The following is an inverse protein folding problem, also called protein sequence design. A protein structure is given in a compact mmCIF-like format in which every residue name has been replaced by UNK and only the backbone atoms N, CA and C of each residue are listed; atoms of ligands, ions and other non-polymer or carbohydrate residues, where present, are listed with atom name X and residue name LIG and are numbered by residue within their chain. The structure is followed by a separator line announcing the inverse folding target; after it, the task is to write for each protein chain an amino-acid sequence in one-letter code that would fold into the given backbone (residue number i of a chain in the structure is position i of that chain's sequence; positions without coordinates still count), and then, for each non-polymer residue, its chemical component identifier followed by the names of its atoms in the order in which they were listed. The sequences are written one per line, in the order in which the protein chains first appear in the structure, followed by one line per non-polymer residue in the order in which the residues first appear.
data_IF_138423674816
#
_entry.id   IF_138423674816
#
_cell.length_a   1.000
_cell.length_b   1.000
_cell.length_c   1.000
_cell.angle_alpha   90.00
_cell.angle_beta   90.00
_cell.angle_gamma   90.00
#
_symmetry.space_group_name_H-M   'P 1'
#
loop_
_entity.id
_entity.type
_entity.pdbx_description
1 polymer ?
#
# COMPACT_ATOMS: atom_id res chain seq x y z
N UNK A 1 -1.78 7.34 8.21
CA UNK A 1 -2.17 9.27 8.03
C UNK A 1 -1.07 9.49 8.11
N UNK A 2 -1.05 10.80 8.66
CA UNK A 2 0.35 11.67 8.44
C UNK A 2 0.35 12.47 7.37
N UNK A 3 0.90 11.58 6.24
CA UNK A 3 1.20 12.24 4.58
C UNK A 3 0.03 12.07 4.41
N UNK A 4 -0.72 13.25 3.60
CA UNK A 4 -1.67 13.66 3.43
C UNK A 4 -1.74 13.35 1.79
N UNK A 5 -2.08 12.11 1.37
CA UNK A 5 -1.99 11.38 0.24
C UNK A 5 -2.43 9.61 0.39
N UNK A 6 -2.26 9.37 -0.80
CA UNK A 6 -2.04 7.49 -0.87
C UNK A 6 -1.55 7.30 -1.40
N UNK A 7 -0.63 6.26 -0.58
CA UNK A 7 0.33 5.27 -1.02
C UNK A 7 -0.19 3.52 -0.23
N UNK A 8 0.09 2.66 -0.80
CA UNK A 8 0.30 1.17 -0.63
C UNK A 8 1.79 0.76 -1.16
N UNK A 9 2.11 -0.16 -0.10
CA UNK A 9 3.67 -1.07 -0.12
C UNK A 9 3.43 -1.87 -1.09
N UNK A 10 4.68 -2.69 -1.58
CA UNK A 10 4.60 -4.08 -1.93
C UNK A 10 4.98 -4.26 -0.31
N UNK A 11 4.70 -6.33 -0.35
CA UNK A 11 5.43 -6.77 0.97
C UNK A 11 6.53 -6.75 1.12
N UNK A 12 6.73 -6.15 2.14
CA UNK A 12 9.13 -6.08 2.21
C UNK A 12 9.35 -5.84 3.49
N UNK A 13 10.46 -5.93 4.05
CA UNK A 13 11.22 -5.82 4.98
C UNK A 13 12.61 -5.53 4.85
N UNK A 14 12.83 -4.63 5.87
CA UNK A 14 14.52 -4.27 5.90
C UNK A 14 14.93 -4.32 7.25
N UNK A 15 15.49 -6.16 8.01
CA UNK A 15 14.78 -6.35 8.72
C UNK A 15 16.45 -6.46 8.92
N UNK A 16 17.38 -6.87 7.98
CA UNK A 16 18.72 -7.77 8.05
C UNK A 16 20.10 -6.82 8.26
N UNK A 17 19.82 -5.56 8.19
CA UNK A 17 21.26 -4.58 8.87
C UNK A 17 21.59 -4.88 10.13
N UNK A 18 23.05 -4.99 10.06
CA UNK A 18 23.65 -5.19 11.47
C UNK A 18 25.10 -4.33 11.45
N UNK A 19 24.76 -3.56 11.07
CA UNK A 19 26.11 -2.28 10.95
C UNK A 19 26.62 -2.88 9.95
N UNK A 20 27.79 -3.82 10.46
CA UNK A 20 29.13 -4.27 9.62
C UNK A 20 28.66 -4.87 8.01
N UNK A 21 27.28 -5.27 7.85
CA UNK A 21 27.06 -6.20 6.79
C UNK A 21 26.36 -5.22 5.73
N UNK A 22 25.78 -4.12 5.93
CA UNK A 22 25.54 -3.04 5.15
C UNK A 22 24.20 -3.24 4.30
N UNK A 23 23.43 -4.19 4.86
CA UNK A 23 22.56 -4.59 4.26
C UNK A 23 21.03 -3.75 4.75
N UNK A 24 21.05 -2.93 3.87
CA UNK A 24 20.14 -1.77 4.55
C UNK A 24 18.66 -1.28 3.42
N UNK A 25 18.73 -1.95 2.28
CA UNK A 25 17.73 -2.06 1.06
C UNK A 25 16.57 -2.82 1.30
N UNK A 26 15.16 -2.48 1.20
CA UNK A 26 14.15 -3.56 1.06
C UNK A 26 14.06 -4.21 0.18
N UNK A 27 14.05 -6.08 0.66
CA UNK A 27 13.72 -7.18 0.13
C UNK A 27 12.44 -7.35 -0.12
N UNK A 28 11.60 -7.81 -0.75
CA UNK A 28 10.17 -8.79 -1.16
C UNK A 28 10.47 -9.44 -0.08
N UNK A 29 9.21 -9.60 1.18
CA UNK A 29 9.24 -10.67 2.04
C UNK A 29 7.55 -11.28 2.40
N UNK A 30 7.16 -12.39 1.95
CA UNK A 30 5.79 -12.66 2.13
C UNK A 30 5.46 -12.41 3.11
N UNK A 31 6.13 -12.51 4.60
CA UNK A 31 6.02 -12.82 6.25
C UNK A 31 5.71 -11.04 6.55
N UNK A 32 6.25 -10.35 5.49
CA UNK A 32 6.15 -8.46 5.86
C UNK A 32 4.61 -8.25 5.71
N UNK A 33 3.75 -7.44 6.33
CA UNK A 33 2.70 -6.84 5.77
C UNK A 33 2.85 -5.66 4.76
N UNK A 34 1.59 -5.14 4.35
CA UNK A 34 1.88 -4.26 3.28
C UNK A 34 1.71 -3.17 4.34
N UNK A 35 1.98 -2.27 4.10
CA UNK A 35 2.15 -0.73 4.48
C UNK A 35 1.38 -0.18 3.50
N UNK A 36 0.41 0.79 4.37
CA UNK A 36 -0.66 1.84 3.48
C UNK A 36 -0.68 3.00 4.21
N UNK A 37 -0.67 4.09 3.58
CA UNK A 37 -0.89 5.27 3.68
C UNK A 37 -2.17 6.28 3.47
N UNK A 38 -2.96 6.12 3.97
CA UNK A 38 -4.32 6.54 3.98
C UNK A 38 -4.72 8.05 4.58
N UNK A 39 -3.52 8.84 4.29
CA UNK A 39 -3.96 10.68 5.43
C UNK A 39 -4.85 11.67 4.37
N UNK A 40 -5.27 11.06 3.34
CA UNK A 40 -5.93 11.83 2.36
C UNK A 40 -7.33 12.65 2.50
N UNK A 41 -7.95 12.43 3.60
CA UNK A 41 -9.40 12.39 4.00
C UNK A 41 -9.61 14.14 4.24
N UNK A 42 -9.02 15.05 3.67
CA UNK A 42 -9.61 16.36 3.29
C UNK A 42 -8.85 17.47 4.27
N UNK A 43 -8.15 17.06 4.69
CA UNK A 43 -7.28 17.73 5.68
C UNK A 43 -6.97 19.57 4.92
N UNK A 44 -6.84 20.30 5.82
CA UNK A 44 -6.74 22.24 5.65
C UNK A 44 -5.52 22.73 4.50
N UNK A 45 -4.39 21.53 5.28
CA UNK A 45 -2.90 21.85 5.14
C UNK A 45 -2.96 21.16 3.79
N UNK A 46 -3.89 20.65 2.83
CA UNK A 46 -4.00 20.09 1.57
C UNK A 46 -3.28 19.01 1.24
N UNK A 47 -3.02 18.76 0.11
CA UNK A 47 -2.13 17.51 -0.62
C UNK A 47 -0.80 17.59 -0.72
N UNK A 48 -0.45 16.18 -0.45
CA UNK A 48 0.94 16.15 -0.21
C UNK A 48 1.87 15.64 -1.27
N UNK A 49 1.40 16.45 -2.32
CA UNK A 49 1.91 16.10 -4.57
C UNK A 49 3.34 16.04 -4.47
N UNK A 50 4.24 16.11 -3.34
CA UNK A 50 6.01 15.95 -3.80
C UNK A 50 6.32 14.66 -3.50
N UNK A 51 6.43 14.00 -4.58
CA UNK A 51 6.73 12.34 -4.15
C UNK A 51 8.11 12.24 -4.58
N UNK A 52 8.95 11.24 -3.74
CA UNK A 52 10.19 10.80 -4.38
C UNK A 52 10.66 10.03 -5.85
N UNK A 53 11.74 10.64 -6.47
CA UNK A 53 11.22 10.09 -8.32
C UNK A 53 12.86 9.19 -8.40
N UNK A 54 12.87 8.82 -8.78
CA UNK A 54 11.95 7.33 -9.63
C UNK A 54 11.01 6.91 -8.09
N UNK A 55 9.77 6.57 -8.53
CA UNK A 55 9.03 5.66 -7.43
C UNK A 55 9.80 4.34 -6.79
N UNK A 56 10.19 3.99 -5.54
CA UNK A 56 11.21 3.02 -4.87
C UNK A 56 10.16 1.97 -5.20
N UNK A 57 10.89 1.07 -5.37
CA UNK A 57 10.43 -0.32 -5.38
C UNK A 57 9.48 -1.44 -4.88
N UNK A 58 9.56 -0.44 -3.44
CA UNK A 58 8.98 -0.70 -2.61
C UNK A 58 7.30 -0.55 -2.17
N UNK A 59 6.98 0.99 -2.98
CA UNK A 59 5.72 1.60 -3.10
C UNK A 59 5.24 0.31 -4.63
N UNK A 60 4.13 0.19 -4.16
CA UNK A 60 3.22 -0.55 -5.60
C UNK A 60 1.88 0.52 -6.44
N UNK A 61 1.62 1.48 -4.94
CA UNK A 61 0.86 2.34 -5.50
C UNK A 61 0.98 3.79 -4.87
N UNK A 62 0.92 4.73 -5.64
CA UNK A 62 0.75 5.94 -4.93
C UNK A 62 0.24 7.56 -5.79
N UNK A 63 -0.64 7.60 -5.30
CA UNK A 63 -1.36 8.90 -6.06
C UNK A 63 -1.85 9.74 -4.53
N UNK A 64 -1.55 11.38 -5.23
CA UNK A 64 -1.98 12.23 -4.25
C UNK A 64 -3.48 13.33 -4.56
N UNK A 65 -4.28 12.35 -4.27
CA UNK A 65 -5.70 12.66 -4.35
C UNK A 65 -6.31 12.92 -2.89
N UNK A 66 -7.52 13.31 -2.63
CA UNK A 66 -8.48 13.30 -1.21
C UNK A 66 -9.38 11.94 -1.55
N UNK A 67 -9.49 11.43 -0.53
CA UNK A 67 -10.18 10.00 -0.20
C UNK A 67 -10.37 9.05 0.92
N UNK A 68 -10.66 8.23 0.56
CA UNK A 68 -11.22 7.15 2.37
C UNK A 68 -10.79 5.36 0.77
N UNK A 69 -10.64 4.77 2.30
CA UNK A 69 -10.33 3.40 2.22
C UNK A 69 -11.05 2.57 2.56
N UNK A 70 -11.73 1.39 1.77
CA UNK A 70 -12.51 0.10 2.44
C UNK A 70 -12.19 -0.90 3.16
N UNK A 71 -11.80 -1.57 4.17
CA UNK A 71 -11.06 -2.99 4.20
C UNK A 71 -11.88 -4.07 4.36
N UNK A 72 -12.64 -4.68 3.40
CA UNK A 72 -13.88 -5.66 3.23
C UNK A 72 -13.12 -7.14 3.62
N UNK A 73 -12.81 -7.51 5.06
CA UNK A 73 -12.63 -9.03 5.34
C UNK A 73 -13.90 -9.80 5.28
N UNK A 74 -13.96 -10.78 4.04
CA UNK A 74 -14.68 -11.97 3.64
C UNK A 74 -14.29 -13.39 4.42
N UNK A 75 -13.32 -13.83 4.37
CA UNK A 75 -13.49 -14.77 5.77
C UNK A 75 -12.13 -14.56 6.21
N UNK A 76 -11.62 -16.20 6.28
CA UNK A 76 -10.41 -16.07 7.03
C UNK A 76 -9.25 -15.95 6.20
N UNK A 77 -9.32 -16.18 5.23
CA UNK A 77 -8.13 -16.34 3.44
C UNK A 77 -8.28 -14.91 3.02
N UNK A 78 -9.10 -14.46 3.16
CA UNK A 78 -9.44 -13.19 1.85
C UNK A 78 -9.86 -11.92 2.82
N UNK A 79 -9.40 -10.63 2.42
CA UNK A 79 -10.06 -9.65 2.75
C UNK A 79 -10.02 -8.39 0.89
N UNK A 80 -10.70 -7.93 0.76
CA UNK A 80 -10.67 -6.80 -0.17
C UNK A 80 -10.32 -5.59 0.44
N UNK A 81 -9.45 -4.74 -0.23
CA UNK A 81 -9.17 -3.63 0.05
C UNK A 81 -9.31 -2.96 -1.20
N UNK A 82 -10.35 -1.01 -1.14
CA UNK A 82 -10.42 -0.34 -2.55
C UNK A 82 -10.13 0.87 -1.79
N UNK A 83 -9.64 1.67 -2.26
CA UNK A 83 -9.41 3.01 -2.26
C UNK A 83 -10.06 3.63 -3.31
N UNK A 84 -11.03 4.89 -2.71
CA UNK A 84 -11.73 5.45 -3.52
C UNK A 84 -11.68 7.12 -3.56
N UNK A 85 -11.45 7.57 -4.49
CA UNK A 85 -11.23 9.13 -4.59
C UNK A 85 -12.20 9.88 -5.13
N UNK A 86 -12.46 11.16 -4.03
CA UNK A 86 -13.23 11.95 -4.08
C UNK A 86 -14.19 12.90 -5.30
N UNK A 87 -12.76 12.91 -6.24
CA UNK A 87 -13.66 12.93 -7.95
C UNK A 87 -13.98 12.18 -8.45
N UNK A 88 -14.27 10.88 -8.13
CA UNK A 88 -14.58 9.91 -9.48
C UNK A 88 -16.54 9.52 -8.46
N UNK A 89 -16.81 8.75 -8.97
CA UNK A 89 -18.06 8.19 -8.71
C UNK A 89 -17.68 7.23 -7.30
N UNK A 90 -19.40 7.23 -6.61
CA UNK A 90 -19.34 6.33 -5.53
C UNK A 90 -18.46 4.77 -5.45
N UNK A 91 -19.05 4.31 -6.43
CA UNK A 91 -18.67 3.03 -6.68
C UNK A 91 -17.43 2.96 -7.38
N UNK A 92 -16.84 3.87 -7.61
CA UNK A 92 -15.24 3.64 -8.57
C UNK A 92 -14.03 3.16 -7.58
N UNK A 93 -13.88 2.66 -7.89
CA UNK A 93 -12.28 2.18 -6.55
C UNK A 93 -11.11 2.45 -7.43
N UNK A 94 -10.00 3.42 -7.27
CA UNK A 94 -9.26 3.55 -8.18
C UNK A 94 -7.66 2.81 -8.10
N UNK A 95 -7.19 2.26 -6.77
CA UNK A 95 -6.82 1.44 -6.34
C UNK A 95 -7.52 0.19 -5.76
N UNK A 96 -7.27 -0.84 -5.84
CA UNK A 96 -7.62 -2.16 -5.04
C UNK A 96 -6.81 -3.29 -4.86
N UNK A 97 -7.06 -3.82 -3.82
CA UNK A 97 -6.10 -5.31 -3.78
C UNK A 97 -6.81 -6.44 -2.88
N UNK A 98 -6.38 -7.82 -3.12
CA UNK A 98 -6.76 -8.85 -2.82
C UNK A 98 -5.54 -9.27 -1.74
N UNK A 99 -5.95 -9.17 -0.50
CA UNK A 99 -5.12 -9.78 1.00
C UNK A 99 -5.33 -11.24 0.69
N UNK A 100 -4.15 -12.12 0.64
CA UNK A 100 -3.95 -13.19 1.56
C UNK A 100 -3.93 -13.01 2.59
N UNK A 101 -4.72 -13.82 3.96
CA UNK A 101 -4.05 -13.79 5.15
C UNK A 101 -2.65 -14.65 5.56
N UNK A 102 -1.59 -14.24 6.22
CA UNK A 102 -0.16 -14.57 5.95
C UNK A 102 -0.50 -15.83 7.17
N UNK A 103 -1.53 -16.09 7.83
CA UNK A 103 -1.65 -17.25 8.32
C UNK A 103 -2.17 -18.32 7.69
N UNK A 104 -3.39 -18.06 7.15
CA UNK A 104 -4.52 -19.13 6.99
C UNK A 104 -4.08 -19.43 5.10
N UNK A 105 -4.13 -18.39 4.50
CA UNK A 105 -3.47 -18.57 3.52
C UNK A 105 -2.22 -17.69 2.71
N UNK A 106 -0.84 -17.80 3.27
CA UNK A 106 -0.16 -17.28 2.22
C UNK A 106 0.67 -17.76 1.66
N UNK A 107 -0.09 -17.12 0.26
CA UNK A 107 0.60 -16.92 -1.08
C UNK A 107 0.50 -15.48 -1.54
N UNK A 108 1.45 -15.55 -2.21
CA UNK A 108 1.56 -14.03 -2.88
C UNK A 108 0.45 -13.53 -3.46
N UNK A 109 0.18 -11.89 -2.98
CA UNK A 109 -0.63 -11.19 -3.27
C UNK A 109 -0.34 -9.92 -4.28
N UNK A 110 1.31 -9.76 -4.43
CA UNK A 110 1.29 -8.70 -5.44
C UNK A 110 0.60 -9.16 -6.41
N UNK A 111 0.60 -7.86 -7.08
CA UNK A 111 -0.11 -7.88 -8.42
C UNK A 111 1.03 -8.36 -9.69
N UNK A 112 0.68 -8.92 -10.48
CA UNK A 112 1.61 -9.46 -11.69
C UNK A 112 2.32 -8.85 -12.32
N UNK A 113 3.90 -8.77 -12.71
CA UNK A 113 4.54 -7.64 -12.95
C UNK A 113 4.16 -7.82 -14.71
N UNK A 114 2.89 -8.08 -14.91
CA UNK A 114 2.76 -8.74 -16.27
C UNK A 114 1.70 -7.92 -17.31
N UNK A 115 1.49 -6.29 -17.02
CA UNK A 115 0.31 -5.95 -17.84
C UNK A 115 1.15 -4.35 -18.21
#
# INVERSE_FOLDING_TARGET
GHVHTYERSERISNIAYTVVNGICSPVKDQSAPVYITIGDGGNIEGLATKMTEPQPKYSAYREASFGHAIFSIKNRTHAHYAWHRNQDGYAVEADTMWFYNRFWHPVNDSPSSDS
#
